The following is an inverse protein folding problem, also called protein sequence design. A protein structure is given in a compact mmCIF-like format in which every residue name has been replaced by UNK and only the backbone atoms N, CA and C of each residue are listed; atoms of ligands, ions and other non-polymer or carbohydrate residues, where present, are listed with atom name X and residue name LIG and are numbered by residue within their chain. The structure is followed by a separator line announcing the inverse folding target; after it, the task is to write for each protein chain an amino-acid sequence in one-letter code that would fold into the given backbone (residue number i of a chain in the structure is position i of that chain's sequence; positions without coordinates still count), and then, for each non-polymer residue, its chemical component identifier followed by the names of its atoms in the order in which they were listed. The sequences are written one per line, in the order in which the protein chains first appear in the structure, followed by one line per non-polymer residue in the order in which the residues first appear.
data_IF_326910306196
#
_entry.id   IF_326910306196
#
_cell.length_a   1.000
_cell.length_b   1.000
_cell.length_c   1.000
_cell.angle_alpha   90.00
_cell.angle_beta   90.00
_cell.angle_gamma   90.00
#
_symmetry.space_group_name_H-M   'P 1'
#
loop_
_entity.id
_entity.type
_entity.pdbx_description
1 polymer ?
#
# COMPACT_ATOMS: atom_id res chain seq x y z
N UNK A 1 -44.39 -4.23 65.31
CA UNK A 1 -44.17 -3.57 63.99
C UNK A 1 -42.59 -3.43 64.67
N UNK A 2 -42.54 -4.22 63.18
CA UNK A 2 -40.67 -4.64 62.91
C UNK A 2 -40.14 -3.65 62.57
N UNK A 3 -38.71 -3.55 63.69
CA UNK A 3 -37.73 -2.76 63.42
C UNK A 3 -36.86 -3.77 62.96
N UNK A 4 -36.34 -3.71 61.73
CA UNK A 4 -35.22 -5.00 61.64
C UNK A 4 -33.82 -4.22 61.32
N UNK A 5 -33.08 -5.06 62.91
CA UNK A 5 -31.66 -5.09 62.63
C UNK A 5 -30.86 -4.64 61.67
N UNK A 6 -30.52 -3.86 60.55
CA UNK A 6 -29.51 -4.17 59.57
C UNK A 6 -28.19 -4.92 60.64
N UNK A 7 -27.76 -5.90 60.88
CA UNK A 7 -26.31 -5.99 61.47
C UNK A 7 -26.04 -6.09 60.14
N UNK A 8 -25.45 -5.32 59.58
CA UNK A 8 -23.36 -4.98 58.61
C UNK A 8 -22.80 -6.33 59.54
N UNK A 9 -22.49 -7.30 59.19
CA UNK A 9 -21.36 -8.26 59.36
C UNK A 9 -20.10 -8.38 58.14
N UNK A 10 -19.38 -7.77 58.48
CA UNK A 10 -18.00 -8.25 57.76
C UNK A 10 -17.27 -7.07 56.83
N UNK A 11 -17.17 -5.80 57.72
CA UNK A 11 -15.91 -5.45 57.27
C UNK A 11 -14.47 -5.42 57.55
N UNK A 12 -13.64 -5.75 57.17
CA UNK A 12 -12.58 -6.20 57.51
C UNK A 12 -11.48 -5.34 58.16
N UNK A 13 -10.97 -5.32 59.25
CA UNK A 13 -9.93 -4.06 59.96
C UNK A 13 -9.06 -3.19 58.59
N UNK A 14 -8.38 -4.15 57.86
CA UNK A 14 -7.96 -3.07 56.73
C UNK A 14 -8.91 -2.63 55.74
N UNK A 15 -9.75 -3.05 55.63
CA UNK A 15 -11.22 -2.33 55.04
C UNK A 15 -11.85 -0.99 55.77
N UNK A 16 -12.01 -0.83 57.07
CA UNK A 16 -12.05 0.34 57.35
C UNK A 16 -11.03 1.32 57.91
N UNK A 17 -9.73 0.52 58.02
CA UNK A 17 -8.38 1.30 57.78
C UNK A 17 -8.47 2.31 56.34
N UNK A 18 -8.85 1.64 55.50
CA UNK A 18 -8.94 2.11 54.24
C UNK A 18 -9.68 3.03 53.97
N UNK A 19 -11.15 2.68 54.11
CA UNK A 19 -12.16 3.49 54.22
C UNK A 19 -11.82 5.22 55.11
N UNK A 20 -10.95 5.02 56.44
CA UNK A 20 -10.93 6.39 57.33
C UNK A 20 -10.02 6.88 56.79
N UNK A 21 -9.02 6.59 56.12
CA UNK A 21 -7.36 7.18 55.46
C UNK A 21 -8.39 7.96 54.38
N UNK A 22 -9.28 7.40 53.37
CA UNK A 22 -9.84 7.58 52.43
C UNK A 22 -10.79 9.05 52.85
N UNK A 23 -11.67 8.91 54.16
CA UNK A 23 -12.95 10.16 54.43
C UNK A 23 -11.89 11.07 54.73
N UNK A 24 -10.37 10.75 55.13
CA UNK A 24 -9.78 12.20 56.03
C UNK A 24 -8.93 12.69 55.20
N UNK A 25 -8.67 12.26 53.50
CA UNK A 25 -8.10 12.49 52.52
C UNK A 25 -8.49 13.71 52.34
N UNK A 26 -7.25 14.56 52.12
CA UNK A 26 -7.86 15.61 51.18
C UNK A 26 -7.88 15.60 49.80
N UNK A 27 -9.24 15.32 49.22
CA UNK A 27 -9.69 15.52 48.04
C UNK A 27 -9.56 16.70 47.11
N UNK A 28 -8.93 17.59 47.86
CA UNK A 28 -9.08 18.70 46.60
C UNK A 28 -6.95 18.61 45.93
N UNK A 29 -6.48 18.32 47.36
CA UNK A 29 -5.16 17.97 47.11
C UNK A 29 -5.08 16.83 46.30
N UNK A 30 -5.38 15.57 46.67
CA UNK A 30 -5.36 14.24 45.67
C UNK A 30 -6.24 14.56 44.30
N UNK A 31 -6.57 15.46 44.33
CA UNK A 31 -7.16 15.97 42.69
C UNK A 31 -5.70 17.14 41.96
N UNK A 32 -5.03 18.18 42.94
CA UNK A 32 -4.38 18.80 42.73
C UNK A 32 -3.14 17.95 42.16
N UNK A 33 -2.34 16.66 42.58
CA UNK A 33 -1.60 15.95 43.17
C UNK A 33 -1.64 14.79 41.41
N UNK A 34 -3.17 14.51 41.15
CA UNK A 34 -2.92 13.85 40.05
C UNK A 34 -3.35 14.98 38.98
N UNK A 35 -4.01 15.96 38.93
CA UNK A 35 -4.27 17.31 37.73
C UNK A 35 -2.53 17.27 37.13
N UNK A 36 -1.73 17.33 38.15
CA UNK A 36 0.40 18.20 37.94
C UNK A 36 0.51 16.69 37.39
N UNK A 37 0.20 15.55 37.84
CA UNK A 37 1.26 14.03 37.13
C UNK A 37 0.84 14.65 35.75
N UNK A 38 -0.82 14.31 35.56
CA UNK A 38 -1.35 14.08 34.44
C UNK A 38 -0.37 15.75 33.20
N UNK A 39 -0.38 16.54 33.67
CA UNK A 39 0.24 17.63 33.59
C UNK A 39 1.79 17.32 32.98
N UNK A 40 2.53 16.78 34.06
CA UNK A 40 3.85 16.42 33.92
C UNK A 40 4.06 15.41 32.70
N UNK A 41 3.30 14.43 32.91
CA UNK A 41 3.36 13.13 31.91
C UNK A 41 2.68 13.87 30.18
N UNK A 42 2.04 14.61 30.19
CA UNK A 42 1.90 15.38 29.32
C UNK A 42 3.37 16.19 28.51
N UNK A 43 3.65 17.09 29.53
CA UNK A 43 4.91 17.64 28.66
C UNK A 43 6.03 16.92 28.15
N UNK A 44 6.49 15.82 29.71
CA UNK A 44 7.54 15.11 29.22
C UNK A 44 7.01 13.68 27.65
N UNK A 45 6.38 13.33 27.65
CA UNK A 45 5.62 12.99 26.24
C UNK A 45 5.93 13.58 24.86
N UNK A 46 5.56 15.34 25.61
CA UNK A 46 5.60 16.46 24.02
C UNK A 46 7.14 16.48 24.06
N UNK A 47 8.08 16.87 25.19
CA UNK A 47 9.47 16.85 24.89
C UNK A 47 9.86 15.51 23.85
N UNK A 48 9.75 14.37 24.77
CA UNK A 48 10.14 13.41 23.56
C UNK A 48 10.03 13.18 22.32
N UNK A 49 8.67 13.68 21.82
CA UNK A 49 8.48 13.85 20.92
C UNK A 49 8.97 14.56 19.48
N UNK A 50 9.05 16.02 20.60
CA UNK A 50 10.19 17.28 19.78
C UNK A 50 11.60 16.50 19.54
N UNK A 51 11.92 15.82 20.36
CA UNK A 51 13.36 14.96 20.06
C UNK A 51 12.95 14.09 19.32
N UNK A 52 12.12 13.36 18.99
CA UNK A 52 11.72 11.84 18.21
C UNK A 52 12.28 12.55 16.63
N UNK A 53 13.20 13.23 16.00
CA UNK A 53 13.02 13.22 14.70
C UNK A 53 12.85 12.76 13.84
N UNK A 54 12.58 12.65 12.59
CA UNK A 54 12.08 11.60 11.35
C UNK A 54 13.34 10.27 11.25
N UNK A 55 14.50 10.59 11.14
CA UNK A 55 15.75 9.94 11.20
C UNK A 55 15.64 8.64 11.72
N UNK A 56 15.43 9.24 13.18
CA UNK A 56 14.87 7.91 14.56
C UNK A 56 13.60 7.18 14.13
N UNK A 57 12.95 7.58 13.80
CA UNK A 57 11.67 6.95 13.54
C UNK A 57 12.25 5.67 12.39
N UNK A 58 12.83 6.58 11.68
CA UNK A 58 12.76 5.53 9.96
C UNK A 58 13.82 4.31 10.68
N UNK A 59 14.90 4.73 11.59
CA UNK A 59 15.49 3.64 11.91
C UNK A 59 15.38 2.55 12.92
N UNK A 60 14.23 3.21 12.99
CA UNK A 60 13.44 2.06 14.02
C UNK A 60 12.76 0.84 13.72
N UNK A 61 12.39 1.26 12.19
CA UNK A 61 11.18 0.52 11.47
C UNK A 61 12.02 -0.94 10.95
N UNK A 62 11.09 -2.06 11.31
CA UNK A 62 12.28 -3.47 11.12
C UNK A 62 12.23 -3.23 9.27
N UNK A 63 11.83 -2.71 8.81
CA UNK A 63 11.72 -2.55 7.43
C UNK A 63 12.74 -1.36 7.05
N UNK A 64 13.70 -1.50 6.07
CA UNK A 64 14.38 -0.41 5.14
C UNK A 64 13.12 0.80 4.47
N UNK A 65 12.74 1.78 4.83
CA UNK A 65 11.83 2.98 3.82
C UNK A 65 12.00 2.89 2.65
N UNK A 66 13.16 2.88 2.62
CA UNK A 66 14.03 2.80 1.23
C UNK A 66 14.13 1.84 0.28
N UNK A 67 14.16 0.84 0.65
CA UNK A 67 14.05 -0.40 0.34
C UNK A 67 12.51 -0.65 -0.43
N UNK A 68 11.06 -0.22 0.55
CA UNK A 68 10.15 -0.52 0.37
C UNK A 68 9.90 0.54 -0.99
N UNK A 69 10.21 2.03 -0.40
CA UNK A 69 9.58 2.88 -1.66
C UNK A 69 10.43 2.56 -2.90
N UNK A 70 11.32 2.51 -3.09
CA UNK A 70 12.02 1.52 -3.91
C UNK A 70 11.68 0.60 -5.02
N UNK A 71 11.09 -0.89 -4.23
CA UNK A 71 10.20 -2.01 -4.18
C UNK A 71 8.64 -1.32 -4.94
N UNK A 72 8.13 -0.66 -4.26
CA UNK A 72 7.20 -0.15 -4.81
C UNK A 72 7.46 1.05 -6.38
N UNK A 73 8.28 1.79 -6.13
CA UNK A 73 8.62 2.93 -7.30
C UNK A 73 9.28 2.11 -8.84
N UNK A 74 9.29 0.80 -8.37
CA UNK A 74 10.34 0.17 -9.46
C UNK A 74 9.41 -1.19 -9.92
N UNK A 75 8.41 -1.08 -8.99
CA UNK A 75 7.85 -2.60 -9.13
C UNK A 75 8.67 -4.27 -9.26
N UNK A 76 7.95 -4.91 -9.77
CA UNK A 76 8.73 -6.07 -10.03
C UNK A 76 9.83 -5.99 -11.50
N UNK A 77 9.85 -5.39 -12.20
CA UNK A 77 10.52 -4.58 -13.12
C UNK A 77 10.52 -4.99 -14.51
N UNK A 78 9.49 -5.96 -14.85
CA UNK A 78 9.01 -6.75 -15.61
C UNK A 78 8.15 -5.70 -16.51
N UNK A 79 8.20 -5.92 -18.24
CA UNK A 79 7.70 -4.92 -18.70
C UNK A 79 6.56 -5.49 -20.31
N UNK A 80 5.31 -4.49 -20.47
CA UNK A 80 4.50 -5.77 -21.84
C UNK A 80 5.34 -6.34 -22.59
N UNK A 81 5.07 -7.54 -23.30
CA UNK A 81 6.36 -8.00 -24.23
C UNK A 81 5.67 -7.00 -25.30
N UNK A 82 5.03 -6.26 -26.01
CA UNK A 82 4.78 -5.73 -27.17
C UNK A 82 5.42 -3.99 -26.74
N UNK A 83 4.81 -2.92 -25.98
CA UNK A 83 4.82 -1.32 -25.81
C UNK A 83 6.00 -1.71 -24.93
N UNK A 84 7.10 -2.34 -24.46
CA UNK A 84 7.45 -2.38 -22.67
C UNK A 84 7.45 -1.58 -21.96
N UNK A 85 5.77 -0.93 -21.67
CA UNK A 85 5.28 -0.22 -20.54
C UNK A 85 5.19 -0.82 -19.27
N UNK A 86 5.71 -0.47 -18.42
CA UNK A 86 6.35 -0.92 -16.90
C UNK A 86 5.26 -2.15 -16.02
N UNK A 87 5.15 -2.41 -15.58
CA UNK A 87 4.57 -3.63 -14.95
C UNK A 87 4.01 -2.70 -13.77
N UNK A 88 2.57 -2.74 -13.85
CA UNK A 88 1.44 -1.83 -12.56
C UNK A 88 1.06 -3.02 -11.18
N UNK A 89 1.47 -3.93 -11.20
CA UNK A 89 0.66 -5.38 -10.50
C UNK A 89 0.65 -4.77 -9.03
N UNK A 90 2.16 -4.08 -8.71
CA UNK A 90 2.03 -3.32 -7.38
C UNK A 90 3.26 -4.65 -6.50
N UNK A 91 4.23 -3.55 -6.14
CA UNK A 91 5.69 -5.00 -5.30
C UNK A 91 6.17 -5.50 -6.34
N UNK A 92 6.22 -6.64 -5.93
CA UNK A 92 7.26 -7.69 -6.17
C UNK A 92 7.07 -8.94 -6.03
N UNK A 93 5.68 -9.25 -5.58
CA UNK A 93 4.97 -10.57 -5.65
C UNK A 93 3.68 -10.49 -6.11
N UNK A 94 3.60 -11.00 -7.28
CA UNK A 94 2.55 -11.07 -8.05
C UNK A 94 2.68 -12.60 -8.87
N UNK A 95 1.79 -12.70 -9.78
CA UNK A 95 1.32 -13.94 -11.09
C UNK A 95 1.63 -13.86 -12.05
N UNK A 96 0.40 -12.47 -11.89
CA UNK A 96 -0.23 -11.43 -13.59
C UNK A 96 0.53 -10.13 -13.41
N UNK A 97 1.13 -10.00 -14.71
CA UNK A 97 1.70 -8.46 -15.26
C UNK A 97 0.71 -7.78 -16.10
N UNK A 98 0.27 -6.12 -15.54
CA UNK A 98 -0.57 -5.60 -16.27
C UNK A 98 0.40 -4.31 -16.41
N UNK A 99 -0.47 -3.65 -17.04
CA UNK A 99 -0.29 -1.84 -17.24
C UNK A 99 -1.64 -1.64 -17.51
N UNK A 100 -2.35 -0.23 -16.69
CA UNK A 100 -3.37 0.52 -17.41
C UNK A 100 -2.74 1.32 -18.30
N UNK A 101 -1.64 1.61 -18.52
CA UNK A 101 -1.40 2.87 -19.90
C UNK A 101 -0.26 1.76 -20.53
N UNK A 102 -1.14 1.61 -21.48
CA UNK A 102 -0.13 0.88 -23.19
C UNK A 102 0.67 2.26 -23.53
N UNK A 103 1.55 1.86 -24.28
CA UNK A 103 2.08 3.22 -25.32
C UNK A 103 2.31 2.35 -26.82
N UNK A 104 2.55 3.36 -27.81
CA UNK A 104 2.67 2.77 -29.36
C UNK A 104 3.55 1.42 -29.12
N UNK A 105 3.69 0.31 -29.48
CA UNK A 105 4.08 -0.50 -29.84
C UNK A 105 5.60 -0.34 -30.50
N UNK A 106 6.11 0.53 -31.33
CA UNK A 106 7.59 0.99 -31.97
C UNK A 106 8.08 1.60 -31.16
N UNK A 107 7.66 2.03 -29.38
CA UNK A 107 8.97 1.89 -28.37
C UNK A 107 9.33 0.60 -27.99
N UNK A 108 8.36 -0.13 -28.30
CA UNK A 108 8.73 -1.66 -27.68
C UNK A 108 9.67 -2.04 -28.96
N UNK A 109 10.52 -1.66 -29.96
CA UNK A 109 11.26 -1.86 -31.10
C UNK A 109 10.05 -2.60 -31.98
N UNK A 110 8.72 -2.44 -32.26
CA UNK A 110 8.18 -3.05 -32.96
C UNK A 110 8.13 -1.95 -34.47
N UNK A 111 8.21 -2.87 -35.69
CA UNK A 111 8.15 -1.80 -36.85
C UNK A 111 7.14 -2.64 -37.81
N UNK A 112 6.69 -2.10 -38.82
CA UNK A 112 6.11 -2.69 -39.93
C UNK A 112 7.00 -3.59 -40.88
N UNK A 113 6.79 -4.41 -41.27
CA UNK A 113 7.54 -5.42 -41.55
C UNK A 113 8.08 -5.06 -43.28
N UNK A 114 7.51 -4.44 -43.96
CA UNK A 114 7.10 -3.79 -45.11
C UNK A 114 7.96 -2.39 -45.25
N UNK A 115 7.07 -1.43 -44.61
CA UNK A 115 8.02 -0.10 -44.58
C UNK A 115 9.03 0.37 -43.47
N UNK A 116 8.94 -0.58 -42.57
CA UNK A 116 9.88 -0.34 -41.36
C UNK A 116 9.72 1.12 -40.75
N UNK A 117 8.74 1.21 -40.82
CA UNK A 117 8.27 2.26 -39.67
C UNK A 117 7.55 1.76 -38.14
N UNK A 118 8.00 2.46 -37.31
CA UNK A 118 7.73 2.41 -36.19
C UNK A 118 5.71 1.96 -36.20
N UNK A 119 5.43 1.12 -35.19
CA UNK A 119 3.81 0.73 -35.55
C UNK A 119 3.60 1.82 -34.41
N UNK A 120 2.28 2.50 -34.59
CA UNK A 120 1.83 3.24 -33.69
C UNK A 120 0.88 3.06 -32.96
N UNK A 121 0.26 2.05 -33.97
CA UNK A 121 -1.12 0.94 -32.48
C UNK A 121 -0.11 0.90 -31.10
N UNK A 122 -1.66 0.65 -30.16
CA UNK A 122 -1.22 0.42 -29.09
C UNK A 122 -2.25 -1.19 -28.42
N UNK A 123 -1.19 -2.14 -27.96
CA UNK A 123 -1.01 -3.44 -27.59
C UNK A 123 -2.70 -3.68 -27.58
N UNK A 124 -3.38 -3.01 -26.92
CA UNK A 124 -4.63 -2.95 -26.29
C UNK A 124 -5.67 -3.08 -27.26
N UNK A 125 -5.00 -2.22 -28.20
CA UNK A 125 -6.15 -2.76 -29.54
C UNK A 125 -6.12 -3.69 -30.32
N UNK A 126 -4.57 -3.90 -30.89
CA UNK A 126 -3.70 -4.59 -31.67
C UNK A 126 -4.17 -6.30 -31.49
N UNK A 127 -4.43 -6.45 -29.39
CA UNK A 127 -4.57 -7.82 -29.15
C UNK A 127 -6.25 -8.17 -29.38
N UNK A 128 -7.07 -7.03 -29.57
CA UNK A 128 -8.27 -7.21 -30.35
C UNK A 128 -8.37 -7.29 -31.52
N UNK A 129 -7.48 -7.13 -32.14
CA UNK A 129 -7.47 -6.64 -33.71
C UNK A 129 -7.12 -8.50 -34.58
N UNK A 130 -7.62 -8.76 -35.84
CA UNK A 130 -7.04 -9.43 -36.91
C UNK A 130 -5.37 -9.53 -37.09
N UNK A 131 -5.14 -8.31 -36.54
CA UNK A 131 -3.22 -8.62 -36.65
C UNK A 131 -2.49 -9.31 -36.19
N UNK A 132 -0.71 -9.48 -36.62
CA UNK A 132 -0.48 -10.53 -36.27
C UNK A 132 0.72 -9.92 -35.76
N UNK A 133 1.60 -10.49 -34.89
CA UNK A 133 3.37 -9.73 -34.24
C UNK A 133 4.02 -11.21 -34.71
N UNK A 134 5.22 -10.43 -34.86
CA UNK A 134 6.19 -11.74 -34.69
C UNK A 134 7.29 -10.57 -34.00
N UNK A 135 7.91 -11.68 -32.94
CA UNK A 135 9.16 -11.27 -32.11
C UNK A 135 9.90 -12.59 -31.74
N UNK A 136 10.76 -12.22 -30.72
CA UNK A 136 12.33 -12.93 -30.78
C UNK A 136 11.18 -14.40 -29.74
N UNK A 137 10.34 -14.32 -28.82
CA UNK A 137 9.43 -15.53 -28.38
C UNK A 137 8.78 -16.04 -29.35
N UNK A 138 8.32 -16.06 -30.50
CA UNK A 138 7.87 -16.74 -31.44
C UNK A 138 8.91 -17.13 -32.39
N UNK A 139 10.21 -16.95 -31.66
CA UNK A 139 10.73 -17.63 -33.38
C UNK A 139 11.33 -16.97 -34.35
N UNK A 140 10.56 -15.52 -34.15
CA UNK A 140 10.52 -14.86 -35.70
C UNK A 140 9.04 -15.37 -36.42
N UNK A 141 8.45 -16.02 -36.02
CA UNK A 141 7.01 -16.55 -36.65
C UNK A 141 6.30 -15.36 -36.47
N UNK A 142 4.95 -15.12 -37.30
CA UNK A 142 4.08 -14.70 -37.29
C UNK A 142 2.82 -14.89 -36.92
N UNK A 143 2.22 -14.57 -35.99
CA UNK A 143 1.30 -15.06 -35.12
C UNK A 143 0.06 -14.16 -34.62
N UNK A 144 -1.22 -14.39 -34.40
CA UNK A 144 -2.31 -13.48 -34.14
C UNK A 144 -2.22 -13.17 -32.43
N UNK A 145 -2.37 -11.74 -32.76
CA UNK A 145 -2.21 -10.88 -31.35
C UNK A 145 -3.12 -11.76 -30.34
N UNK A 146 -4.45 -11.86 -31.18
CA UNK A 146 -5.52 -12.64 -30.01
C UNK A 146 -4.68 -13.80 -29.71
N UNK A 147 -3.99 -14.55 -29.57
CA UNK A 147 -3.34 -15.65 -29.10
C UNK A 147 -1.84 -15.18 -28.58
N UNK A 148 -1.56 -14.17 -27.98
CA UNK A 148 -0.38 -13.86 -27.61
C UNK A 148 0.08 -14.33 -25.89
N UNK A 149 -1.13 -14.77 -25.47
CA UNK A 149 -1.00 -15.83 -24.04
C UNK A 149 -0.46 -16.73 -24.16
N UNK A 150 -0.03 -17.74 -25.87
CA UNK A 150 0.17 -18.76 -26.31
C UNK A 150 1.84 -18.68 -25.61
N UNK A 151 2.56 -17.26 -25.73
CA UNK A 151 3.50 -17.17 -25.72
C UNK A 151 3.86 -15.90 -24.14
N UNK A 152 3.18 -15.34 -23.80
CA UNK A 152 3.01 -14.37 -22.39
C UNK A 152 2.25 -14.43 -21.79
N UNK A 153 2.25 -15.96 -21.41
CA UNK A 153 0.86 -16.26 -20.57
C UNK A 153 0.55 -15.64 -18.61
N UNK A 154 1.88 -14.88 -18.42
CA UNK A 154 1.79 -14.08 -17.21
C UNK A 154 1.51 -12.78 -17.58
N UNK A 155 1.18 -12.11 -18.63
CA UNK A 155 0.37 -11.26 -19.29
C UNK A 155 -0.64 -10.63 -19.57
N UNK A 156 -1.36 -10.24 -18.84
CA UNK A 156 -2.66 -9.16 -19.04
C UNK A 156 -2.64 -8.15 -19.53
N UNK A 157 -3.10 -7.88 -21.08
CA UNK A 157 -3.53 -7.16 -21.83
C UNK A 157 -4.49 -6.92 -21.90
N UNK A 158 -5.29 -6.26 -20.99
CA UNK A 158 -6.89 -5.79 -20.83
C UNK A 158 -7.27 -4.87 -22.60
N UNK A 159 -7.76 -5.34 -23.20
CA UNK A 159 -8.68 -4.38 -24.02
C UNK A 159 -9.23 -3.21 -23.54
N UNK A 160 -8.27 -2.02 -24.05
CA UNK A 160 -9.01 -0.64 -23.68
C UNK A 160 -10.32 -0.79 -24.05
N UNK A 161 -11.39 -0.59 -23.07
CA UNK A 161 -12.54 -0.19 -22.93
C UNK A 161 -12.92 1.15 -23.64
N UNK A 162 -11.77 2.20 -23.71
CA UNK A 162 -12.25 3.68 -23.92
C UNK A 162 -11.77 3.71 -25.36
N UNK A 163 -13.02 4.19 -26.04
CA UNK A 163 -12.20 4.81 -27.07
C UNK A 163 -11.70 5.96 -27.53
N UNK A 164 -11.17 6.35 -26.34
CA UNK A 164 -10.83 7.55 -26.26
C UNK A 164 -9.25 7.04 -25.95
N UNK A 165 -7.83 7.49 -27.09
CA UNK A 165 -6.73 7.71 -26.60
C UNK A 165 -6.53 8.86 -25.09
N UNK A 166 -5.68 8.10 -24.56
CA UNK A 166 -5.50 8.97 -23.03
C UNK A 166 -5.10 9.90 -23.45
N UNK A 167 -5.57 11.39 -22.80
CA UNK A 167 -5.18 12.48 -23.08
C UNK A 167 -3.32 13.00 -22.81
N UNK A 168 -3.43 12.05 -21.65
CA UNK A 168 -1.67 11.89 -21.31
C UNK A 168 -0.50 11.48 -22.63
N UNK A 169 -1.15 11.18 -24.11
CA UNK A 169 -0.29 10.89 -24.87
C UNK A 169 -0.38 11.95 -26.37
N UNK A 170 -1.74 12.91 -26.01
CA UNK A 170 -1.76 14.03 -27.05
C UNK A 170 -0.54 15.48 -26.96
#
# INVERSE_FOLDING_TARGET
MSVRNLVITGISQDALGAFMILNNADQEQFAHWLTQCVKDMANALGEKFKQTNIQMKLKKLHVSPQNELFTKLIGCGNQCPFCKAPCEAGGRFHTEHWTSLHRPEGLGRFRWHETKKLVIDVCSSSVLSDKNFCCNATNGEWHPYKRYTDFFPDWRIAPDASLQASDYWK
#
